data_IF_379984335442
#
_entry.id   IF_379984335442
#
_cell.length_a   1.000
_cell.length_b   1.000
_cell.length_c   1.000
_cell.angle_alpha   90.00
_cell.angle_beta   90.00
_cell.angle_gamma   90.00
#
_symmetry.space_group_name_H-M   'P 1'
#
loop_
_entity.id
_entity.type
_entity.pdbx_description
1 polymer ?
#
# COMPACT_ATOMS: atom_id res chain seq x y z
N UNK A 1 -17.84 10.42 -21.72
CA UNK A 1 -17.72 9.42 -20.68
C UNK A 1 -16.30 8.82 -20.62
N UNK A 2 -15.33 9.56 -20.26
CA UNK A 2 -13.94 9.01 -20.07
C UNK A 2 -14.05 7.24 -19.74
N UNK A 3 -13.34 6.63 -20.81
CA UNK A 3 -13.89 5.30 -20.36
C UNK A 3 -12.40 4.90 -18.94
N UNK A 4 -13.02 3.99 -18.35
CA UNK A 4 -12.61 3.53 -17.23
C UNK A 4 -10.84 3.27 -17.26
N UNK A 5 -10.86 2.83 -18.46
CA UNK A 5 -9.27 2.26 -19.16
C UNK A 5 -8.28 3.32 -19.62
N UNK A 6 -8.94 4.21 -20.25
CA UNK A 6 -7.80 5.36 -20.72
C UNK A 6 -7.46 6.08 -19.10
N UNK A 7 -8.68 6.67 -18.59
CA UNK A 7 -8.30 7.37 -17.24
C UNK A 7 -7.52 6.62 -16.60
N UNK A 8 -6.92 5.04 -16.18
CA UNK A 8 -6.26 4.18 -15.61
C UNK A 8 -4.97 4.53 -16.30
N UNK A 9 -4.91 4.33 -17.61
CA UNK A 9 -3.90 5.03 -18.31
C UNK A 9 -3.21 6.06 -18.08
N UNK A 10 -3.75 6.87 -17.96
CA UNK A 10 -3.19 8.33 -17.77
C UNK A 10 -2.81 8.68 -16.41
N UNK A 11 -3.42 8.14 -15.29
CA UNK A 11 -3.07 7.85 -14.15
C UNK A 11 -1.74 7.21 -14.44
N UNK A 12 -1.25 6.30 -14.55
CA UNK A 12 -0.17 5.32 -14.54
C UNK A 12 0.95 6.23 -15.37
N UNK A 13 0.48 6.88 -16.59
CA UNK A 13 1.75 7.77 -17.11
C UNK A 13 2.04 8.90 -15.78
N UNK A 14 1.48 10.30 -15.37
CA UNK A 14 1.39 10.45 -14.58
C UNK A 14 2.05 10.30 -13.38
N UNK A 15 2.23 9.33 -12.96
CA UNK A 15 2.54 8.73 -11.78
C UNK A 15 3.97 8.53 -12.29
N UNK A 16 4.13 7.39 -13.23
CA UNK A 16 5.37 7.30 -13.99
C UNK A 16 6.26 8.45 -14.48
N UNK A 17 5.97 9.63 -14.86
CA UNK A 17 6.46 10.84 -15.29
C UNK A 17 6.94 11.31 -14.01
N UNK A 18 6.64 10.92 -12.83
CA UNK A 18 7.20 12.14 -11.76
C UNK A 18 6.25 13.45 -11.38
N UNK A 19 5.35 13.20 -11.97
CA UNK A 19 4.17 14.38 -11.99
C UNK A 19 3.36 14.24 -10.90
N UNK A 20 3.10 13.41 -10.24
CA UNK A 20 1.77 13.28 -9.31
C UNK A 20 2.60 13.49 -8.17
N UNK A 21 3.75 13.62 -7.66
CA UNK A 21 4.67 13.08 -6.45
C UNK A 21 4.60 14.71 -5.51
N UNK A 22 4.17 14.30 -4.20
CA UNK A 22 4.30 15.33 -3.30
C UNK A 22 5.59 15.46 -3.22
N UNK A 23 5.81 16.71 -3.12
CA UNK A 23 7.54 17.58 -2.99
C UNK A 23 7.44 18.87 -1.52
N UNK A 24 6.71 18.69 -1.23
CA UNK A 24 7.01 19.92 0.01
C UNK A 24 6.52 19.09 1.02
N UNK A 25 6.20 18.78 1.95
CA UNK A 25 5.45 17.86 3.09
C UNK A 25 6.55 16.75 3.23
N UNK A 26 6.56 15.87 2.53
CA UNK A 26 7.33 14.71 2.99
C UNK A 26 6.41 13.81 3.50
N UNK A 27 7.75 12.48 3.31
CA UNK A 27 7.04 11.48 4.36
C UNK A 27 6.92 10.89 6.12
N UNK A 28 7.75 12.54 6.53
CA UNK A 28 8.04 12.93 8.28
C UNK A 28 9.00 11.76 8.07
N UNK A 29 9.32 10.75 7.67
CA UNK A 29 10.64 9.73 8.00
C UNK A 29 12.04 10.50 8.42
N UNK A 30 12.31 11.68 7.73
CA UNK A 30 13.79 12.52 8.44
C UNK A 30 13.64 12.96 9.42
N UNK A 31 12.66 12.77 10.28
CA UNK A 31 12.91 13.07 11.60
C UNK A 31 13.19 12.39 12.19
N UNK A 32 12.96 10.99 12.09
CA UNK A 32 12.93 9.50 12.38
C UNK A 32 14.69 9.26 12.57
N UNK A 33 14.82 9.27 13.24
CA UNK A 33 16.84 9.55 13.41
C UNK A 33 17.35 8.37 14.83
N UNK A 34 17.89 7.42 13.71
CA UNK A 34 18.56 6.65 14.69
C UNK A 34 19.86 6.60 15.46
N UNK A 35 19.87 6.51 16.53
CA UNK A 35 21.52 6.76 17.56
C UNK A 35 22.49 5.38 16.84
N UNK A 36 23.71 5.76 15.75
CA UNK A 36 24.66 5.16 15.25
C UNK A 36 25.19 4.41 16.29
N UNK A 37 25.15 2.79 16.15
CA UNK A 37 25.92 1.85 17.13
C UNK A 37 27.62 1.17 16.26
N UNK A 38 28.44 2.03 16.04
CA UNK A 38 30.10 2.15 15.73
C UNK A 38 30.27 1.16 16.45
N UNK A 39 29.79 -0.54 17.23
CA UNK A 39 30.53 -1.46 17.66
C UNK A 39 29.24 -2.09 17.70
N UNK A 40 28.59 -3.04 17.00
CA UNK A 40 27.29 -3.39 16.63
C UNK A 40 27.53 -5.22 17.35
N UNK A 41 29.05 -4.92 17.28
CA UNK A 41 28.79 -6.95 17.64
C UNK A 41 28.51 -8.37 17.17
N UNK A 42 27.38 -7.54 15.74
CA UNK A 42 26.85 -8.38 15.02
C UNK A 42 27.57 -8.77 13.93
N UNK A 43 27.44 -10.26 13.31
CA UNK A 43 27.37 -10.72 11.97
C UNK A 43 26.52 -10.20 10.87
N UNK A 44 26.71 -9.29 9.99
CA UNK A 44 26.03 -8.72 9.15
C UNK A 44 24.76 -9.40 8.52
N UNK A 45 25.50 -11.23 8.20
CA UNK A 45 24.37 -11.74 7.30
C UNK A 45 23.78 -12.66 8.57
N UNK A 46 23.97 -12.55 9.78
CA UNK A 46 23.10 -13.36 10.71
C UNK A 46 22.07 -12.24 11.06
N UNK A 47 21.75 -10.89 10.49
CA UNK A 47 20.70 -10.20 10.59
C UNK A 47 19.44 -10.77 10.22
N UNK A 48 18.40 -11.20 10.81
CA UNK A 48 17.16 -12.09 10.86
C UNK A 48 15.96 -10.63 10.25
N UNK A 49 15.45 -10.73 9.29
CA UNK A 49 14.59 -10.00 8.12
C UNK A 49 13.22 -10.37 8.53
N UNK A 50 13.26 -11.94 9.00
CA UNK A 50 11.89 -13.00 8.36
C UNK A 50 10.57 -12.23 9.36
N UNK A 51 9.61 -12.33 8.85
CA UNK A 51 8.54 -11.96 9.58
C UNK A 51 7.56 -12.79 9.28
N UNK A 52 5.97 -12.89 9.31
CA UNK A 52 5.08 -13.79 8.99
C UNK A 52 3.73 -12.76 8.85
N UNK A 53 2.79 -12.49 7.85
CA UNK A 53 1.65 -11.96 7.56
C UNK A 53 0.84 -12.79 6.91
N UNK A 54 -0.69 -12.82 7.63
CA UNK A 54 -1.67 -13.78 7.39
C UNK A 54 -1.05 -15.20 7.09
N UNK A 55 -0.22 -15.72 7.92
CA UNK A 55 0.31 -17.11 8.22
C UNK A 55 1.25 -17.50 7.11
N UNK A 56 1.88 -16.44 6.30
CA UNK A 56 2.44 -17.18 5.32
C UNK A 56 3.82 -16.23 5.98
N UNK A 57 5.08 -16.46 5.72
CA UNK A 57 6.32 -16.20 6.21
C UNK A 57 6.42 -15.63 4.75
N UNK A 58 7.64 -14.65 5.10
CA UNK A 58 7.86 -13.44 4.59
C UNK A 58 9.61 -13.67 4.81
N UNK A 59 10.33 -13.44 3.87
CA UNK A 59 12.03 -12.49 3.78
C UNK A 59 12.25 -11.40 4.36
N UNK A 60 11.30 -10.53 4.56
CA UNK A 60 11.58 -9.22 4.99
C UNK A 60 9.94 -8.58 5.19
N UNK A 61 10.07 -7.44 6.00
CA UNK A 61 8.72 -6.96 6.25
C UNK A 61 8.46 -5.68 5.01
N UNK A 62 8.67 -6.43 4.14
CA UNK A 62 8.53 -5.56 2.65
C UNK A 62 7.27 -6.00 1.76
N UNK A 63 6.73 -4.96 0.97
CA UNK A 63 5.58 -5.38 0.21
C UNK A 63 5.65 -4.48 -1.18
N UNK A 64 4.67 -5.22 -1.93
CA UNK A 64 4.66 -4.02 -3.17
C UNK A 64 2.86 -3.70 -2.80
N UNK A 65 3.06 -2.66 -2.69
CA UNK A 65 1.65 -2.01 -2.16
C UNK A 65 0.56 -1.84 -3.93
N UNK A 66 -0.88 -1.81 -3.93
CA UNK A 66 -1.76 -1.48 -4.64
C UNK A 66 -1.23 -0.22 -5.64
N UNK A 67 -1.07 -0.29 -6.97
CA UNK A 67 -0.79 0.79 -7.74
C UNK A 67 -2.16 0.47 -9.05
N UNK A 68 -2.45 -0.26 -9.58
CA UNK A 68 -2.96 -0.31 -10.84
C UNK A 68 -3.86 -1.43 -11.48
N UNK A 69 -4.74 -1.63 -12.05
CA UNK A 69 -5.17 -3.05 -12.73
C UNK A 69 -6.38 -2.61 -13.63
N UNK A 70 -6.79 -3.30 -14.77
CA UNK A 70 -7.73 -2.98 -15.53
C UNK A 70 -7.21 -2.74 -16.90
N UNK A 71 -5.99 -2.67 -17.48
CA UNK A 71 -5.23 -2.23 -18.73
C UNK A 71 -4.32 -3.55 -19.26
N UNK A 72 -4.22 -3.79 -19.93
CA UNK A 72 -3.04 -4.44 -20.63
C UNK A 72 -1.69 -4.30 -20.37
N UNK A 73 -1.15 -3.08 -19.88
CA UNK A 73 -0.23 -2.73 -19.39
C UNK A 73 -0.17 -2.83 -17.79
N UNK A 74 -1.44 -2.63 -16.79
CA UNK A 74 -1.49 -3.29 -15.71
C UNK A 74 -1.59 -4.56 -15.53
N UNK A 75 -1.61 -4.93 -16.44
CA UNK A 75 -1.85 -6.82 -16.19
C UNK A 75 -0.22 -6.93 -16.15
N UNK A 76 0.84 -6.16 -17.33
CA UNK A 76 1.71 -6.82 -17.16
C UNK A 76 2.71 -6.64 -16.17
N UNK A 77 2.57 -5.31 -15.32
CA UNK A 77 2.97 -4.88 -14.16
C UNK A 77 2.63 -5.80 -13.23
N UNK A 78 1.90 -6.30 -12.91
CA UNK A 78 0.98 -6.82 -11.97
C UNK A 78 1.44 -8.64 -12.18
N UNK A 79 1.76 -9.14 -13.34
CA UNK A 79 2.66 -10.12 -13.23
C UNK A 79 4.17 -10.27 -12.98
N UNK A 80 4.69 -9.29 -13.16
CA UNK A 80 6.28 -8.95 -12.81
C UNK A 80 6.24 -8.41 -11.86
N UNK A 81 5.32 -8.09 -10.97
CA UNK A 81 4.81 -7.83 -9.45
C UNK A 81 4.42 -9.16 -8.52
N UNK A 82 3.83 -10.13 -9.08
CA UNK A 82 3.80 -11.40 -8.57
C UNK A 82 5.28 -12.62 -8.98
N UNK A 83 5.73 -12.40 -9.66
CA UNK A 83 6.84 -12.98 -10.25
C UNK A 83 8.31 -12.25 -9.38
N UNK A 84 8.39 -11.24 -9.30
CA UNK A 84 9.33 -10.78 -8.38
C UNK A 84 9.27 -10.85 -7.02
N UNK A 85 7.64 -10.99 -6.23
CA UNK A 85 7.80 -11.45 -5.07
C UNK A 85 7.46 -12.71 -4.36
N UNK A 86 6.81 -13.19 -5.53
CA UNK A 86 7.10 -14.91 -5.46
C UNK A 86 8.39 -15.38 -5.30
N UNK A 87 9.77 -14.82 -5.96
CA UNK A 87 10.82 -15.48 -5.99
C UNK A 87 11.85 -15.33 -4.94
N UNK A 88 11.73 -13.64 -4.32
CA UNK A 88 11.75 -12.96 -2.97
C UNK A 88 11.39 -13.29 -2.03
N UNK A 89 10.12 -13.79 -1.70
CA UNK A 89 9.69 -14.13 -0.31
C UNK A 89 8.92 -12.81 0.13
N UNK A 90 8.15 -11.79 -0.74
CA UNK A 90 7.46 -10.73 -0.10
C UNK A 90 6.12 -10.74 -0.65
N UNK A 91 5.47 -9.80 0.22
CA UNK A 91 3.58 -9.84 0.10
C UNK A 91 3.91 -9.05 -1.30
N UNK A 92 2.48 -8.70 -1.76
CA UNK A 92 1.80 -7.93 -2.76
C UNK A 92 0.52 -7.67 -2.74
N UNK A 93 -0.03 -6.82 -3.20
CA UNK A 93 -1.41 -6.12 -3.15
C UNK A 93 -1.68 -6.08 -4.59
N UNK A 94 -2.72 -6.33 -4.87
CA UNK A 94 -3.20 -5.74 -6.65
C UNK A 94 -4.03 -4.31 -6.30
N UNK A 95 -3.73 -3.77 -7.54
CA UNK A 95 -4.81 -2.44 -7.91
C UNK A 95 -6.39 -2.99 -8.13
N UNK A 96 -7.17 -2.17 -8.00
CA UNK A 96 -8.83 -2.10 -8.04
C UNK A 96 -9.38 -3.02 -9.00
N UNK A 97 -9.66 -4.37 -8.42
CA UNK A 97 -10.71 -5.34 -9.20
C UNK A 97 -11.72 -4.61 -9.89
N UNK A 98 -12.95 -3.24 -9.36
CA UNK A 98 -13.89 -3.14 -9.98
C UNK A 98 -13.65 -3.23 -11.55
N UNK A 99 -13.00 -3.51 -12.26
CA UNK A 99 -12.95 -3.73 -13.86
C UNK A 99 -13.90 -5.29 -14.33
N UNK A 100 -12.98 -6.08 -12.98
CA UNK A 100 -12.79 -7.01 -13.36
C UNK A 100 -14.31 -7.79 -12.77
N UNK A 101 -14.43 -7.62 -12.08
CA UNK A 101 -15.65 -7.59 -10.84
C UNK A 101 -16.84 -6.98 -11.85
N UNK A 102 -17.21 -6.16 -12.24
CA UNK A 102 -17.90 -5.62 -13.59
C UNK A 102 -17.81 -6.43 -14.97
N UNK A 103 -17.45 -7.32 -14.92
CA UNK A 103 -17.18 -8.10 -15.97
C UNK A 103 -16.16 -7.55 -17.33
N UNK A 104 -16.08 -6.18 -16.81
CA UNK A 104 -15.15 -5.70 -18.13
C UNK A 104 -13.74 -6.31 -18.29
N UNK A 105 -13.04 -7.06 -18.46
CA UNK A 105 -12.14 -7.95 -18.11
C UNK A 105 -11.03 -8.04 -17.49
N UNK A 106 -10.72 -9.29 -16.96
CA UNK A 106 -9.98 -9.38 -15.63
C UNK A 106 -8.56 -8.86 -15.68
N UNK A 107 -8.51 -7.80 -16.57
CA UNK A 107 -6.83 -7.16 -16.76
C UNK A 107 -5.87 -7.76 -15.90
N UNK A 108 -4.89 -8.84 -16.18
CA UNK A 108 -4.68 -9.68 -15.01
C UNK A 108 -4.71 -9.57 -13.80
N UNK A 109 -5.53 -9.76 -13.37
CA UNK A 109 -6.39 -9.51 -11.90
C UNK A 109 -7.42 -10.87 -11.83
N UNK A 110 -6.05 -12.12 -11.65
CA UNK A 110 -6.72 -13.58 -11.61
C UNK A 110 -5.72 -14.53 -11.70
N UNK A 111 -6.24 -15.79 -11.06
CA UNK A 111 -5.32 -17.09 -11.02
C UNK A 111 -4.23 -17.05 -11.04
N UNK A 112 -3.90 -16.34 -12.66
CA UNK A 112 -2.37 -16.01 -13.26
C UNK A 112 -1.30 -15.71 -12.49
N UNK A 113 -1.76 -14.54 -11.14
CA UNK A 113 -1.35 -14.12 -10.58
C UNK A 113 -0.92 -14.97 -9.18
N UNK A 114 -1.49 -15.79 -8.64
CA UNK A 114 -1.61 -17.02 -7.30
C UNK A 114 0.01 -18.07 -8.08
N UNK A 115 -0.51 -18.29 -9.49
CA UNK A 115 0.25 -19.38 -10.21
C UNK A 115 2.30 -18.76 -9.78
N UNK A 116 2.09 -17.61 -10.30
CA UNK A 116 3.98 -16.97 -10.08
C UNK A 116 4.34 -16.40 -8.94
N UNK A 117 3.14 -16.23 -7.46
CA UNK A 117 3.46 -16.56 -6.21
C UNK A 117 2.56 -17.12 -5.23
N UNK A 118 3.16 -18.53 -5.28
CA UNK A 118 2.14 -19.69 -4.71
C UNK A 118 2.79 -19.14 -3.46
N UNK A 119 3.42 -18.95 -2.47
CA UNK A 119 3.62 -19.05 -1.35
C UNK A 119 3.49 -17.25 -0.46
N UNK A 120 3.38 -16.24 -1.29
CA UNK A 120 3.91 -15.41 -0.73
C UNK A 120 2.01 -14.82 -0.41
N UNK A 121 1.95 -13.74 0.66
CA UNK A 121 0.56 -13.39 0.36
C UNK A 121 -0.22 -12.48 -0.44
N UNK A 122 -1.25 -12.55 -0.99
CA UNK A 122 -1.40 -11.67 -2.63
C UNK A 122 -2.71 -10.83 -1.46
N UNK A 123 -2.65 -9.74 -1.74
CA UNK A 123 -4.23 -9.14 -1.23
C UNK A 123 -4.88 -8.49 -2.43
N UNK A 124 -6.51 -8.90 -2.39
CA UNK A 124 -7.27 -8.05 -3.46
C UNK A 124 -7.51 -6.89 -2.88
N UNK A 125 -8.39 -5.97 -3.72
CA UNK A 125 -8.43 -4.57 -3.78
C UNK A 125 -9.74 -4.36 -4.18
N UNK A 126 -10.65 -3.14 -3.73
CA UNK A 126 -11.93 -2.81 -3.99
C UNK A 126 -11.75 -1.25 -3.77
N UNK A 127 -12.22 -0.32 -4.09
CA UNK A 127 -13.13 0.93 -4.01
C UNK A 127 -13.86 0.88 -2.42
N UNK A 128 -14.08 1.29 -1.78
CA UNK A 128 -14.63 1.66 -0.65
C UNK A 128 -16.15 1.85 -0.92
N UNK A 129 -15.93 3.02 -1.59
CA UNK A 129 -16.97 3.69 -2.00
C UNK A 129 -18.01 2.98 -3.02
N UNK A 130 -17.66 2.07 -3.91
CA UNK A 130 -18.47 1.36 -4.29
C UNK A 130 -19.26 0.45 -3.17
N UNK A 131 -19.22 -0.08 -2.50
CA UNK A 131 -19.99 -0.67 -1.13
C UNK A 131 -21.35 0.18 -1.02
N UNK A 132 -21.26 1.67 -1.21
CA UNK A 132 -22.45 2.63 -1.32
C UNK A 132 -22.59 2.60 -2.75
N UNK A 133 -22.29 1.82 -3.44
CA UNK A 133 -22.85 1.85 -5.20
C UNK A 133 -23.67 0.23 -5.15
N UNK A 134 -23.63 -0.32 -4.06
CA UNK A 134 -24.23 -1.45 -4.30
C UNK A 134 -23.10 -3.14 -4.04
N UNK A 135 -22.12 -2.74 -5.10
CA UNK A 135 -21.45 -4.04 -4.44
C UNK A 135 -21.44 -4.16 -3.07
N UNK A 136 -21.80 -5.70 -2.95
CA UNK A 136 -22.01 -6.02 -1.36
C UNK A 136 -20.73 -7.68 -1.27
N UNK A 137 -21.25 -8.02 -0.14
CA UNK A 137 -20.31 -9.51 0.32
C UNK A 137 -20.26 -10.52 -1.19
N UNK A 138 -21.02 -10.53 -1.88
CA UNK A 138 -20.90 -11.58 -3.30
C UNK A 138 -19.80 -10.88 -4.15
N UNK A 139 -20.06 -9.37 -4.18
CA UNK A 139 -18.88 -8.89 -5.23
C UNK A 139 -17.55 -8.87 -4.49
N UNK A 140 -17.41 -9.08 -3.49
CA UNK A 140 -16.33 -9.21 -2.49
C UNK A 140 -15.70 -10.31 -2.06
N UNK A 141 -16.51 -11.11 -2.47
CA UNK A 141 -15.77 -12.65 -2.30
C UNK A 141 -15.69 -13.14 -3.96
N UNK A 142 -16.08 -12.56 -4.89
CA UNK A 142 -15.36 -12.84 -6.18
C UNK A 142 -14.12 -12.48 -5.91
N UNK A 143 -13.83 -10.82 -5.53
CA UNK A 143 -12.97 -10.58 -5.72
C UNK A 143 -12.10 -11.17 -5.47
N UNK A 144 -11.95 -11.67 -3.88
CA UNK A 144 -10.92 -12.92 -3.55
C UNK A 144 -10.80 -14.06 -4.12
N UNK A 145 -11.56 -14.74 -4.72
CA UNK A 145 -11.70 -16.36 -5.30
C UNK A 145 -10.90 -15.69 -6.48
N UNK A 146 -11.37 -14.53 -7.25
CA UNK A 146 -10.52 -14.65 -8.67
C UNK A 146 -8.90 -14.75 -8.51
N UNK A 147 -8.02 -13.98 -7.54
CA UNK A 147 -6.83 -14.13 -7.25
C UNK A 147 -6.70 -14.91 -5.68
N UNK A 148 -7.43 -16.35 -5.08
CA UNK A 148 -6.95 -16.93 -4.17
C UNK A 148 -6.53 -15.94 -3.33
N UNK A 149 -6.70 -14.54 -2.87
CA UNK A 149 -6.28 -13.73 -2.09
C UNK A 149 -6.45 -14.29 -0.71
N UNK A 150 -5.16 -13.65 0.13
CA UNK A 150 -5.29 -13.93 1.44
C UNK A 150 -5.70 -13.06 2.24
N UNK A 151 -6.06 -12.12 1.84
CA UNK A 151 -6.96 -10.97 2.47
C UNK A 151 -7.62 -9.92 1.44
N UNK A 152 -8.85 -9.12 1.40
CA UNK A 152 -9.25 -7.99 0.87
C UNK A 152 -8.71 -6.84 1.76
N UNK A 153 -8.53 -6.28 0.77
CA UNK A 153 -7.73 -4.34 1.11
C UNK A 153 -9.54 -3.57 0.73
N UNK A 154 -9.94 -2.82 0.90
CA UNK A 154 -10.65 -1.51 0.51
C UNK A 154 -10.10 -0.26 0.56
N UNK A 155 -10.16 0.39 -0.07
CA UNK A 155 -9.26 1.59 -0.25
C UNK A 155 -9.78 2.78 -0.39
N UNK A 156 -9.88 3.70 0.50
CA UNK A 156 -10.39 5.04 1.24
C UNK A 156 -10.48 5.94 -0.08
N UNK A 157 -10.13 6.69 -0.58
CA UNK A 157 -10.04 8.02 -1.58
C UNK A 157 -11.01 9.09 -1.66
N UNK A 158 -11.63 9.67 -0.04
CA UNK A 158 -12.84 11.09 -0.27
C UNK A 158 -12.07 12.40 -0.83
N UNK A 159 -10.65 12.60 -1.37
CA UNK A 159 -9.89 13.56 -1.43
C UNK A 159 -9.75 13.19 -3.20
N UNK A 160 -9.37 12.43 -3.45
CA UNK A 160 -9.40 12.08 -4.71
C UNK A 160 -10.71 11.92 -5.94
N UNK A 161 -11.78 11.13 -5.09
CA UNK A 161 -13.41 11.37 -5.80
C UNK A 161 -14.16 12.80 -5.40
N UNK A 162 -13.40 13.89 -4.46
CA UNK A 162 -14.23 14.76 -4.54
C UNK A 162 -13.36 16.03 -5.68
N UNK A 163 -12.50 15.33 -5.93
CA UNK A 163 -11.70 16.48 -7.28
C UNK A 163 -11.61 15.42 -8.33
N UNK A 164 -12.02 14.87 -8.39
CA UNK A 164 -12.25 13.84 -9.98
C UNK A 164 -13.65 13.99 -10.80
N UNK A 165 -13.45 14.48 -11.99
CA UNK A 165 -14.66 14.31 -12.45
C UNK A 165 -15.53 13.20 -12.65
N UNK A 166 -16.41 13.48 -11.98
CA UNK A 166 -17.92 12.21 -12.25
C UNK A 166 -17.40 11.05 -11.01
N UNK A 167 -16.70 11.55 -9.55
CA UNK A 167 -16.02 10.58 -8.49
C UNK A 167 -17.17 10.72 -8.14
N UNK A 168 -17.40 9.52 -7.06
CA UNK A 168 -18.10 8.45 -6.05
C UNK A 168 -17.84 9.58 -5.03
N UNK A 169 -18.89 10.66 -4.79
CA UNK A 169 -18.99 11.49 -3.46
C UNK A 169 -19.58 10.98 -2.23
N UNK A 170 -20.46 10.11 -2.37
CA UNK A 170 -21.00 9.47 -1.49
C UNK A 170 -20.32 8.65 -0.52
N UNK A 171 -20.15 9.10 0.36
CA UNK A 171 -19.57 8.18 1.61
C UNK A 171 -20.44 8.01 2.85
N UNK A 172 -21.86 7.99 2.75
CA UNK A 172 -22.31 8.24 3.61
C UNK A 172 -22.73 6.40 4.44
N UNK A 173 -23.19 5.79 5.34
CA UNK A 173 -23.51 4.79 5.95
C UNK A 173 -22.00 4.17 5.64
N UNK A 174 -21.16 3.86 5.31
CA UNK A 174 -20.01 3.21 4.71
C UNK A 174 -19.02 2.58 5.59
N UNK A 175 -18.81 2.77 6.57
CA UNK A 175 -18.35 2.46 8.20
C UNK A 175 -19.36 1.10 8.45
N UNK A 176 -20.59 1.52 8.28
CA UNK A 176 -21.59 0.11 8.79
C UNK A 176 -21.65 -0.98 7.95
N UNK A 177 -21.85 -0.87 6.55
CA UNK A 177 -21.11 -1.52 5.37
C UNK A 177 -19.73 -2.40 5.18
N UNK A 178 -18.60 -1.31 6.08
CA UNK A 178 -17.60 -2.52 6.10
C UNK A 178 -17.07 -3.30 7.48
N UNK A 179 -18.13 -2.90 8.39
CA UNK A 179 -18.57 -3.62 9.44
C UNK A 179 -19.25 -5.06 9.02
N UNK A 180 -20.12 -5.20 8.12
CA UNK A 180 -20.99 -5.68 7.76
C UNK A 180 -19.92 -6.65 6.60
N UNK A 181 -19.16 -6.03 5.71
CA UNK A 181 -18.29 -7.01 4.84
C UNK A 181 -17.45 -7.96 5.73
N UNK A 182 -16.86 -7.24 6.73
CA UNK A 182 -15.84 -7.68 7.86
C UNK A 182 -16.01 -8.85 8.48
N UNK A 183 -17.46 -9.14 9.06
CA UNK A 183 -18.05 -10.19 9.68
C UNK A 183 -18.57 -11.18 8.22
N UNK A 184 -18.36 -10.96 7.48
CA UNK A 184 -19.46 -11.97 6.49
C UNK A 184 -18.03 -12.17 5.24
N UNK A 185 -17.26 -11.85 5.03
CA UNK A 185 -15.94 -12.23 4.79
C UNK A 185 -15.23 -14.00 4.67
N UNK A 186 -14.49 -14.47 4.16
CA UNK A 186 -13.72 -15.74 4.67
C UNK A 186 -12.25 -15.28 4.91
N UNK A 187 -11.81 -14.27 4.38
CA UNK A 187 -10.47 -14.30 4.78
C UNK A 187 -10.62 -12.62 5.09
N UNK A 188 -9.75 -11.90 6.02
CA UNK A 188 -9.35 -10.73 6.65
C UNK A 188 -9.49 -9.62 5.70
N UNK A 189 -9.80 -8.56 6.60
CA UNK A 189 -10.37 -6.92 5.77
C UNK A 189 -9.56 -6.03 5.93
N UNK A 190 -9.07 -5.64 5.33
CA UNK A 190 -7.85 -4.51 5.86
C UNK A 190 -8.28 -3.18 5.27
N UNK A 191 -8.12 -1.95 5.37
CA UNK A 191 -8.72 -0.46 5.01
C UNK A 191 -7.29 0.16 4.38
N UNK A 192 -7.08 0.84 3.57
CA UNK A 192 -5.91 2.06 3.30
C UNK A 192 -6.87 2.86 2.51
N UNK A 193 -5.98 4.07 3.19
CA UNK A 193 -6.16 5.27 2.21
C UNK A 193 -4.74 4.96 1.02
N UNK A 194 -5.16 6.35 0.05
CA UNK A 194 -4.53 6.14 -0.87
C UNK A 194 -3.08 7.30 -1.41
N UNK A 195 -3.31 7.84 -0.11
CA UNK A 195 -1.52 9.08 -0.09
C UNK A 195 -2.46 10.18 0.57
N UNK A 196 -3.13 10.64 1.36
CA UNK A 196 -3.79 11.34 2.66
C UNK A 196 -3.46 10.77 4.19
N UNK A 197 -3.34 9.29 4.21
CA UNK A 197 -3.12 9.33 5.40
C UNK A 197 -4.66 8.68 6.49
N UNK A 198 -4.18 7.82 7.24
CA UNK A 198 -5.46 7.59 8.28
C UNK A 198 -4.79 8.02 9.54
N UNK A 199 -5.97 8.82 10.00
CA UNK A 199 -6.15 9.48 11.74
C UNK A 199 -6.30 8.41 12.17
N UNK A 200 -5.98 8.19 13.61
CA UNK A 200 -6.19 7.83 14.76
C UNK A 200 -7.29 7.20 14.94
N UNK A 201 -8.63 8.82 14.79
CA UNK A 201 -9.97 8.47 15.20
C UNK A 201 -10.53 7.39 13.77
N UNK A 202 -9.90 7.30 13.00
CA UNK A 202 -10.42 6.75 11.53
C UNK A 202 -10.01 5.55 11.97
N UNK A 203 -8.57 5.05 12.30
CA UNK A 203 -8.29 3.69 12.69
C UNK A 203 -8.91 2.88 14.12
N UNK A 204 -9.35 4.03 14.82
CA UNK A 204 -10.27 3.07 15.96
C UNK A 204 -11.53 2.89 15.39
N UNK A 205 -11.78 3.65 14.56
CA UNK A 205 -13.63 3.38 14.40
C UNK A 205 -13.32 2.50 13.32
N UNK A 206 -12.40 1.98 12.42
CA UNK A 206 -12.42 0.88 11.63
C UNK A 206 -11.69 -0.46 11.83
N UNK A 207 -11.10 -0.25 13.32
CA UNK A 207 -10.61 -1.86 14.05
C UNK A 207 -11.57 -2.11 14.68
N UNK A 208 -12.82 -1.36 14.97
CA UNK A 208 -14.10 -1.70 16.06
C UNK A 208 -15.30 -1.94 14.81
N UNK A 209 -14.97 -1.67 14.01
CA UNK A 209 -15.54 -2.47 12.66
C UNK A 209 -15.80 -3.70 12.14
N UNK A 210 -14.20 -4.62 12.79
CA UNK A 210 -13.99 -5.76 12.70
C UNK A 210 -12.72 -5.33 11.58
N UNK A 211 -12.16 -4.07 11.22
CA UNK A 211 -10.68 -4.24 10.40
C UNK A 211 -9.66 -5.06 11.06
N UNK A 212 -8.97 -5.64 10.35
CA UNK A 212 -7.71 -5.85 10.79
C UNK A 212 -6.09 -5.88 10.36
N UNK A 213 -6.38 -5.20 9.09
CA UNK A 213 -5.10 -4.53 8.73
C UNK A 213 -5.44 -3.26 8.14
N UNK A 214 -4.59 -2.14 8.70
CA UNK A 214 -4.45 -0.94 8.69
C UNK A 214 -3.36 -0.56 7.88
N UNK A 215 -3.31 -0.13 6.31
CA UNK A 215 -2.21 0.57 5.60
C UNK A 215 -2.80 2.12 5.42
N UNK A 216 -1.63 2.75 6.13
CA UNK A 216 -1.87 4.22 6.06
C UNK A 216 -1.74 5.25 4.90
N UNK A 217 -1.08 4.70 3.83
CA UNK A 217 -0.87 5.41 2.53
C UNK A 217 -0.79 6.68 2.89
N UNK A 218 0.06 7.43 3.40
CA UNK A 218 0.18 8.55 4.21
C UNK A 218 0.92 9.80 3.06
N UNK A 219 1.04 11.07 3.64
CA UNK A 219 1.56 11.63 2.72
C UNK A 219 2.84 11.92 2.47
N UNK A 220 3.62 12.08 1.58
CA UNK A 220 5.08 11.96 1.04
C UNK A 220 5.59 10.93 -0.48
N UNK A 221 4.36 10.50 -0.65
CA UNK A 221 4.49 9.77 -2.20
C UNK A 221 3.76 10.67 -3.48
N UNK A 222 2.64 9.52 -3.65
CA UNK A 222 1.54 9.93 -4.75
C UNK A 222 0.71 10.92 -4.10
N UNK A 223 0.42 12.43 -4.88
CA UNK A 223 -0.93 12.71 -4.33
C UNK A 223 -1.64 12.83 -5.45
N UNK A 224 -2.89 12.28 -4.77
CA UNK A 224 -4.07 11.97 -5.94
C UNK A 224 -4.94 13.30 -6.42
N UNK A 225 -4.30 14.54 -5.58
CA UNK A 225 -5.05 15.40 -5.73
C UNK A 225 -4.79 16.46 -7.02
N UNK A 226 -3.07 16.32 -6.97
CA UNK A 226 -2.29 16.30 -8.26
C UNK A 226 -2.64 15.75 -9.51
N UNK A 227 -2.43 14.20 -8.98
CA UNK A 227 -2.62 13.37 -10.50
C UNK A 227 -3.99 13.73 -11.10
N UNK A 228 -5.08 14.09 -10.43
CA UNK A 228 -6.35 14.39 -10.72
C UNK A 228 -6.39 16.02 -11.47
N UNK A 229 -5.34 17.16 -10.78
CA UNK A 229 -5.71 18.10 -11.71
C UNK A 229 -4.67 18.27 -13.00
N UNK A 230 -3.52 17.42 -12.75
CA UNK A 230 -3.09 16.91 -14.43
C UNK A 230 -4.02 16.80 -15.37
N UNK A 231 -4.86 15.81 -15.03
CA UNK A 231 -6.26 15.76 -16.00
C UNK A 231 -7.30 16.43 -16.44
N UNK A 232 -7.04 17.25 -15.74
CA UNK A 232 -8.18 18.22 -15.40
C UNK A 232 -7.79 19.61 -16.30
N UNK A 233 -8.95 20.33 -16.20
CA UNK A 233 -8.65 21.78 -17.19
C UNK A 233 -8.37 22.82 -16.21
N UNK A 234 -7.82 24.23 -16.62
CA UNK A 234 -7.03 25.27 -15.60
C UNK A 234 -7.97 25.25 -14.79
N UNK A 235 -9.66 24.89 -14.41
CA UNK A 235 -9.97 25.60 -13.28
C UNK A 235 -10.07 24.48 -12.20
N UNK A 236 -10.09 22.74 -12.67
CA UNK A 236 -9.79 22.14 -11.98
C UNK A 236 -8.41 22.05 -11.12
N UNK A 237 -7.36 22.15 -12.06
CA UNK A 237 -5.59 22.61 -11.18
C UNK A 237 -6.05 23.73 -10.11
N UNK A 238 -6.97 24.87 -10.20
CA UNK A 238 -7.04 25.71 -9.14
C UNK A 238 -7.86 24.94 -8.39
N UNK A 239 -8.22 24.71 -8.14
CA UNK A 239 -9.63 24.03 -7.02
C UNK A 239 -8.19 23.25 -6.24
N UNK A 240 -7.98 21.96 -7.22
CA UNK A 240 -7.04 21.14 -6.38
C UNK A 240 -5.70 21.92 -5.93
N UNK A 241 -5.46 22.30 -6.52
CA UNK A 241 -3.48 23.43 -5.85
C UNK A 241 -3.91 23.05 -4.17
N UNK A 242 -4.94 24.04 -3.33
CA UNK A 242 -4.58 23.83 -2.26
C UNK A 242 -4.39 22.32 -1.53
N UNK A 243 -4.72 22.00 -1.96
CA UNK A 243 -5.21 20.11 -1.38
C UNK A 243 -3.92 19.53 -1.95
N UNK A 244 -2.99 20.04 -2.60
CA UNK A 244 -1.83 19.23 -3.27
C UNK A 244 -0.62 18.42 -2.04
N UNK A 245 -0.61 18.92 -0.77
CA UNK A 245 -0.42 18.48 0.53
C UNK A 245 -0.96 18.47 1.76
N UNK A 246 -1.98 17.81 0.99
CA UNK A 246 -3.27 17.51 1.91
C UNK A 246 -3.21 16.25 2.68
N UNK A 247 -3.29 16.07 4.31
CA UNK A 247 -3.41 14.51 4.66
C UNK A 247 -2.23 14.67 5.94
N UNK A 248 -1.79 13.77 6.13
CA UNK A 248 -1.28 13.20 7.32
C UNK A 248 0.32 12.61 6.63
N UNK A 249 0.97 12.95 6.91
CA UNK A 249 2.27 12.15 6.65
C UNK A 249 2.68 10.70 7.10
N UNK A 250 3.00 10.10 6.51
CA UNK A 250 3.37 8.67 6.66
C UNK A 250 3.42 7.99 8.20
N UNK A 251 5.26 9.29 8.37
CA UNK A 251 5.32 8.68 9.78
C UNK A 251 4.61 8.74 11.20
N UNK A 252 3.71 9.96 11.19
CA UNK A 252 2.94 10.67 11.81
C UNK A 252 1.36 9.43 12.14
N UNK A 253 1.38 8.78 10.79
CA UNK A 253 0.09 8.30 11.09
C UNK A 253 0.26 6.82 10.97
N UNK A 254 1.44 6.37 11.24
CA UNK A 254 2.16 5.06 11.47
C UNK A 254 2.31 5.46 13.61
N UNK A 255 2.86 6.88 13.90
CA UNK A 255 2.70 6.60 15.17
C UNK A 255 1.60 6.64 15.69
N UNK A 256 0.69 7.12 15.48
CA UNK A 256 -0.76 7.55 15.63
C UNK A 256 -1.57 6.30 15.73
N UNK A 257 -1.02 5.05 14.53
CA UNK A 257 -2.09 4.40 14.41
C UNK A 257 -1.05 3.11 15.43
N UNK A 258 0.00 2.72 15.40
CA UNK A 258 0.65 1.55 16.03
C UNK A 258 0.06 1.30 17.38
N UNK A 259 -0.16 2.65 18.21
CA UNK A 259 -0.64 2.05 19.83
C UNK A 259 -2.20 1.16 19.76
N UNK A 260 -2.71 1.73 18.96
CA UNK A 260 -3.80 1.03 18.72
C UNK A 260 -4.24 -0.26 18.10
N UNK A 261 -3.51 -0.97 17.18
CA UNK A 261 -3.39 -1.84 16.73
C UNK A 261 -3.63 -3.23 17.94
N UNK A 262 -4.39 -4.05 17.49
CA UNK A 262 -4.80 -5.30 18.65
C UNK A 262 -3.72 -6.27 18.32
N UNK A 263 -3.79 -7.00 19.10
CA UNK A 263 -3.18 -8.27 19.13
C UNK A 263 -3.30 -9.43 17.43
N UNK A 264 -2.69 -9.64 17.05
CA UNK A 264 -3.02 -9.88 15.57
C UNK A 264 -3.61 -8.85 14.83
N UNK A 265 -3.58 -8.08 14.83
CA UNK A 265 -3.88 -6.55 14.26
C UNK A 265 -2.12 -6.47 13.48
N UNK A 266 -2.29 -6.32 11.33
CA UNK A 266 -1.23 -5.48 11.11
C UNK A 266 -1.29 -3.99 10.90
N UNK A 267 -0.15 -3.39 10.88
CA UNK A 267 -0.01 -2.21 10.51
C UNK A 267 0.66 -2.00 9.26
N UNK A 268 0.52 -1.44 8.10
CA UNK A 268 0.85 -0.94 6.61
C UNK A 268 1.43 0.06 6.94
N UNK A 269 3.11 0.47 6.89
CA UNK A 269 3.42 2.17 6.00
C UNK A 269 3.29 1.96 4.83
N UNK A 270 2.67 2.49 4.16
CA UNK A 270 3.44 3.03 2.85
C UNK A 270 2.80 4.15 2.35
N UNK A 271 2.65 5.01 1.71
CA UNK A 271 3.23 6.30 1.18
C UNK A 271 4.45 7.06 0.87
N UNK A 272 4.98 7.05 -0.02
CA UNK A 272 6.36 7.65 -0.36
C UNK A 272 7.48 6.79 0.23
N UNK A 273 7.95 5.93 0.88
CA UNK A 273 8.74 4.70 1.05
C UNK A 273 9.34 4.47 -0.01
N UNK A 274 10.73 4.86 -0.20
CA UNK A 274 11.69 4.61 -0.86
C UNK A 274 12.64 4.02 -1.26
N UNK A 275 13.23 3.78 0.08
CA UNK A 275 14.69 2.73 0.29
C UNK A 275 14.32 2.32 1.82
N UNK A 276 15.10 1.16 1.99
CA UNK A 276 15.34 0.47 3.47
C UNK A 276 15.18 1.30 4.55
N UNK A 277 16.05 2.51 4.61
CA UNK A 277 16.32 3.13 5.72
C UNK A 277 14.70 3.56 6.06
N UNK A 278 13.81 3.80 5.23
CA UNK A 278 12.33 4.44 4.96
C UNK A 278 11.50 3.26 5.61
N UNK A 279 11.74 2.06 5.34
CA UNK A 279 11.58 0.81 5.83
C UNK A 279 11.87 0.18 7.61
N UNK A 280 13.16 0.87 7.89
CA UNK A 280 13.29 0.44 9.29
C UNK A 280 13.10 1.45 10.06
N UNK A 281 12.88 2.72 9.72
CA UNK A 281 12.18 4.31 10.31
C UNK A 281 10.85 3.59 10.74
N UNK A 282 9.83 3.17 9.88
CA UNK A 282 9.07 2.88 9.85
C UNK A 282 8.24 1.37 10.79
N UNK A 283 9.25 0.70 10.71
CA UNK A 283 9.31 -0.73 11.56
C UNK A 283 9.59 -0.46 12.90
N UNK A 284 10.24 0.81 13.12
CA UNK A 284 10.99 1.90 14.11
C UNK A 284 9.68 2.18 15.10
N UNK A 285 8.87 2.75 14.30
CA UNK A 285 7.56 3.69 14.82
C UNK A 285 6.46 2.47 14.86
N UNK A 286 6.64 1.12 15.01
CA UNK A 286 5.73 0.70 15.22
C UNK A 286 4.63 -0.08 14.26
N UNK A 287 5.24 -0.30 12.54
CA UNK A 287 4.64 -1.51 11.49
C UNK A 287 4.76 -2.10 11.52
N UNK A 288 4.24 -3.04 10.87
CA UNK A 288 4.55 -4.73 10.94
C UNK A 288 4.88 -4.46 9.74
N UNK A 289 4.48 -4.18 8.56
CA UNK A 289 5.42 -4.33 6.86
C UNK A 289 5.38 -2.62 6.71
N UNK A 290 6.16 -2.49 5.25
CA UNK A 290 6.52 -1.54 4.62
C UNK A 290 5.76 -1.51 3.16
N UNK A 291 5.14 -0.97 2.90
CA UNK A 291 4.75 -0.86 1.13
C UNK A 291 5.04 0.02 0.38
N UNK A 292 5.86 -0.52 -0.71
CA UNK A 292 6.13 0.24 -1.89
C UNK A 292 4.91 0.34 -2.79
N UNK A 293 4.73 1.76 -3.80
CA UNK A 293 3.64 1.73 -4.83
C UNK A 293 4.90 2.77 -6.01
N UNK A 294 4.55 3.62 -5.71
CA UNK A 294 5.54 4.55 -7.12
C UNK A 294 7.21 4.28 -6.98
N UNK A 295 7.59 3.82 -5.51
CA UNK A 295 9.17 3.46 -5.87
C UNK A 295 9.44 2.17 -6.77
N UNK A 296 8.35 1.64 -6.62
CA UNK A 296 8.58 0.10 -6.98
C UNK A 296 7.83 0.45 -8.86
N UNK A 297 7.26 1.49 -9.41
CA UNK A 297 6.42 1.08 -10.11
C UNK A 297 7.60 1.56 -11.88
N UNK A 298 8.60 2.07 -11.69
CA UNK A 298 9.61 1.89 -12.74
C UNK A 298 10.08 0.65 -12.96
N UNK A 299 10.63 0.20 -12.15
CA UNK A 299 11.17 -0.78 -12.09
C UNK A 299 10.16 -2.17 -12.43
N UNK A 300 8.53 -2.37 -11.91
CA UNK A 300 7.75 -3.12 -12.54
C UNK A 300 7.12 -2.67 -13.65
N UNK A 301 7.44 -1.63 -14.59
CA UNK A 301 7.41 -1.65 -15.93
C UNK A 301 8.30 -2.32 -16.78
N UNK A 302 9.52 -2.41 -16.36
CA UNK A 302 10.74 -3.14 -16.83
C UNK A 302 10.59 -4.82 -17.30
N UNK A 303 9.74 -5.00 -15.70
CA UNK A 303 10.06 -6.29 -15.59
C UNK A 303 10.26 -7.51 -14.49
N UNK A 304 9.78 -7.97 -14.37
CA UNK A 304 10.15 -8.93 -12.67
C UNK A 304 11.77 -8.90 -12.40
N UNK A 305 12.55 -9.44 -13.09
CA UNK A 305 13.89 -8.99 -13.00
C UNK A 305 14.63 -7.91 -12.23
N UNK A 306 14.08 -7.07 -12.99
CA UNK A 306 14.26 -5.83 -12.93
C UNK A 306 13.81 -4.79 -11.89
N UNK A 307 12.30 -5.36 -11.31
CA UNK A 307 11.95 -5.37 -9.65
C UNK A 307 12.47 -5.76 -9.01
N UNK A 308 12.75 -7.22 -9.12
CA UNK A 308 13.28 -8.13 -8.01
C UNK A 308 14.70 -7.59 -7.43
N UNK A 309 15.58 -6.79 -8.31
CA UNK A 309 17.01 -6.50 -7.98
C UNK A 309 16.14 -4.76 -7.23
N UNK A 310 15.99 -4.34 -7.72
CA UNK A 310 15.21 -2.70 -7.06
C UNK A 310 15.04 -3.28 -5.38
N UNK A 311 13.91 -4.27 -5.44
CA UNK A 311 13.46 -4.94 -4.28
C UNK A 311 14.69 -5.37 -3.20
N UNK A 312 15.77 -6.09 -3.46
CA UNK A 312 16.67 -6.29 -3.28
C UNK A 312 17.76 -5.43 -2.61
N UNK A 313 17.74 -4.59 -3.08
CA UNK A 313 18.74 -3.49 -2.69
C UNK A 313 18.07 -2.76 -1.66
N UNK A 314 16.27 -2.74 -1.78
CA UNK A 314 15.50 -1.85 -0.38
C UNK A 314 16.14 -3.11 0.76
N UNK A 315 16.28 -4.42 0.40
CA UNK A 315 16.16 -5.17 1.47
C UNK A 315 17.51 -4.90 2.24
N UNK A 316 18.65 -4.66 1.22
CA UNK A 316 19.79 -5.11 1.70
C UNK A 316 20.13 -3.45 2.65
N UNK A 317 19.41 -2.49 2.26
CA UNK A 317 19.43 -1.44 3.03
C UNK A 317 18.88 -1.09 3.90
N UNK A 318 17.80 -1.97 4.52
CA UNK A 318 17.10 -2.47 6.03
C UNK A 318 18.21 -3.03 6.54
N UNK A 319 18.68 -3.96 5.94
CA UNK A 319 19.95 -5.16 6.65
C UNK A 319 20.86 -3.55 6.88
N UNK A 320 21.27 -3.17 6.13
CA UNK A 320 22.39 -2.14 6.96
C UNK A 320 21.99 -0.98 7.87
N UNK A 321 21.02 -0.82 7.58
CA UNK A 321 20.34 0.06 9.03
C UNK A 321 20.31 -0.68 10.30
N UNK A 322 19.69 -2.10 10.43
CA UNK A 322 19.93 -2.74 10.92
C UNK A 322 21.64 -3.41 11.75
N UNK A 323 22.43 -3.13 10.67
CA UNK A 323 23.08 -3.56 11.75
C UNK A 323 24.32 -2.38 12.12
N UNK A 324 23.71 -0.98 11.85
CA UNK A 324 24.31 0.23 12.27
C UNK A 324 23.39 0.75 13.20
N UNK A 325 22.65 -0.35 13.90
CA UNK A 325 21.59 0.05 15.23
C UNK A 325 22.07 -1.07 16.26
N UNK A 326 22.46 -1.90 15.62
CA UNK A 326 22.71 -3.42 16.64
C UNK A 326 21.41 -4.32 16.29
N UNK A 327 20.70 -4.04 15.74
CA UNK A 327 19.41 -5.03 15.75
C UNK A 327 19.82 -6.28 15.23
N UNK A 328 20.03 -7.00 15.49
CA UNK A 328 19.87 -8.89 15.28
C UNK A 328 18.81 -9.17 14.67
N UNK A 329 17.33 -8.49 14.44
CA UNK A 329 16.01 -9.08 14.39
C UNK A 329 15.25 -7.69 14.41
N UNK A 330 13.86 -8.23 13.49
CA UNK A 330 12.93 -6.38 13.41
C UNK A 330 12.62 -6.52 15.19
N UNK A 331 12.36 -7.41 16.35
CA UNK A 331 12.31 -7.06 17.38
C UNK A 331 13.25 -6.31 18.26
N UNK A 332 14.55 -6.34 17.71
CA UNK A 332 15.47 -5.62 18.19
C UNK A 332 15.26 -4.02 17.45
N UNK A 333 15.25 -4.02 16.13
CA UNK A 333 14.74 -3.12 15.31
C UNK A 333 13.88 -1.84 16.25
N UNK A 334 12.82 -2.94 16.25
CA UNK A 334 11.53 -1.75 17.01
C UNK A 334 11.88 -1.29 18.37
N UNK A 335 13.21 -1.38 19.43
CA UNK A 335 13.46 -1.05 20.27
C UNK A 335 14.74 0.21 19.88
N UNK A 336 15.38 -0.51 18.90
CA UNK A 336 16.20 0.66 18.30
C UNK A 336 16.15 2.49 18.65
N UNK A 337 17.46 2.72 19.42
CA UNK A 337 17.18 3.90 20.44
C UNK A 337 17.43 5.27 19.28
N UNK A 338 16.12 5.85 19.41
CA UNK A 338 16.30 7.39 18.40
C UNK A 338 17.10 8.38 18.89
N UNK A 339 17.71 9.45 17.99
CA UNK A 339 18.05 10.71 18.72
C UNK A 339 17.64 11.49 19.13
#
# INVERSE_FOLDING_TARGET
>A
MDDIADRKSEHLAIVTEGRGVQDTRGTGFDAVRFVHDALPELSFDAIDLRTSFLGRNLSAPLMVSAMTGGTAEAARINLSIAEACGALGLALAVGSQRIAIEGRGAGGLGAELRARAPNVPILGNLGAVQLARGMGVDEARRAVEMLEADALMLHLNPLQEAIQPGGDRDFSGLLARIEALARALPVPLGVKEVGAGLSAAEGRRLLDAGVVILDVAGVGGTSWARVEAERGDDRLRRIAAPFFDWGIPTAEAVAALAPLMPPGGTLIASGGLRHGLDVARAIRLGADLAGQAAGALPAAREGAEALAAHLSEVVEQLRIAMFCTGSRDLAALRRAPLA
#
